data_IF_826578853621
#
_entry.id   IF_826578853621
#
_cell.length_a   1.000
_cell.length_b   1.000
_cell.length_c   1.000
_cell.angle_alpha   90.00
_cell.angle_beta   90.00
_cell.angle_gamma   90.00
#
_symmetry.space_group_name_H-M   'P 1'
#
loop_
_entity.id
_entity.type
_entity.pdbx_description
1 polymer ?
#
# COMPACT_ATOMS: atom_id res chain seq x y z
N UNK A 1 -14.21 30.11 57.50
CA UNK A 1 -14.25 29.30 55.92
C UNK A 1 -15.56 28.08 55.81
N UNK A 2 -16.60 28.80 54.81
CA UNK A 2 -17.56 27.54 54.82
C UNK A 2 -17.40 26.85 54.49
N UNK A 3 -18.05 25.48 54.96
CA UNK A 3 -17.74 24.17 54.06
C UNK A 3 -18.15 23.87 52.70
N UNK A 4 -19.14 25.17 52.48
CA UNK A 4 -19.60 25.12 50.69
C UNK A 4 -18.30 25.38 49.77
N UNK A 5 -17.41 26.27 50.78
CA UNK A 5 -15.91 26.94 50.04
C UNK A 5 -15.44 25.87 49.85
N UNK A 6 -14.95 24.82 50.50
CA UNK A 6 -14.05 23.71 50.78
C UNK A 6 -14.55 22.66 49.68
N UNK A 7 -15.47 22.03 48.90
CA UNK A 7 -16.30 21.77 48.68
C UNK A 7 -16.20 22.47 46.97
N UNK A 8 -16.42 23.15 47.02
CA UNK A 8 -16.37 24.18 45.67
C UNK A 8 -15.17 24.32 45.25
N UNK A 9 -14.39 24.63 45.98
CA UNK A 9 -12.71 24.71 45.23
C UNK A 9 -12.16 22.56 45.20
N UNK A 10 -12.40 21.77 45.66
CA UNK A 10 -12.23 20.65 45.64
C UNK A 10 -12.88 20.21 44.01
N UNK A 11 -13.94 20.16 44.22
CA UNK A 11 -15.47 20.00 42.64
C UNK A 11 -14.08 20.51 42.00
N UNK A 12 -13.54 22.09 41.79
CA UNK A 12 -12.73 22.81 40.88
C UNK A 12 -11.60 21.91 40.10
N UNK A 13 -11.08 21.41 41.17
CA UNK A 13 -9.58 20.94 41.24
C UNK A 13 -9.94 19.67 40.70
N UNK A 14 -10.98 18.83 41.11
CA UNK A 14 -11.25 17.72 40.75
C UNK A 14 -11.47 17.41 38.79
N UNK A 15 -12.67 17.99 38.92
CA UNK A 15 -12.92 18.63 37.05
C UNK A 15 -12.09 19.08 36.10
N UNK A 16 -10.97 19.47 36.88
CA UNK A 16 -9.76 20.32 36.13
C UNK A 16 -8.83 19.03 35.93
N UNK A 17 -8.71 18.07 37.14
CA UNK A 17 -7.57 16.94 36.64
C UNK A 17 -8.30 16.40 35.87
N UNK A 18 -10.12 16.08 35.70
CA UNK A 18 -10.30 15.01 35.18
C UNK A 18 -10.41 15.35 33.27
N UNK A 19 -10.54 16.65 32.99
CA UNK A 19 -10.21 16.87 31.60
C UNK A 19 -8.96 17.09 31.38
N UNK A 20 -7.51 17.14 32.13
CA UNK A 20 -6.37 17.26 31.76
C UNK A 20 -6.17 15.55 31.65
N UNK A 21 -6.91 14.40 32.06
CA UNK A 21 -6.72 12.91 32.00
C UNK A 21 -7.23 12.59 30.91
N UNK A 22 -8.54 12.96 30.59
CA UNK A 22 -9.28 13.07 29.25
C UNK A 22 -8.06 13.43 28.19
N UNK A 23 -7.63 14.66 28.65
CA UNK A 23 -6.73 14.74 26.90
C UNK A 23 -5.49 14.68 26.97
N UNK A 24 -4.79 14.05 27.93
CA UNK A 24 -4.13 13.01 27.78
C UNK A 24 -3.86 11.74 27.30
N UNK A 25 -5.92 11.05 27.18
CA UNK A 25 -6.17 9.85 27.50
C UNK A 25 -6.33 9.71 25.04
N UNK A 26 -6.79 10.91 24.84
CA UNK A 26 -6.79 11.28 23.69
C UNK A 26 -5.94 11.37 22.93
N UNK A 27 -4.86 11.87 23.12
CA UNK A 27 -3.61 12.18 22.69
C UNK A 27 -3.26 10.80 22.81
N UNK A 28 -2.79 9.73 23.62
CA UNK A 28 -2.32 8.38 23.51
C UNK A 28 -3.45 7.64 22.84
N UNK A 29 -4.63 7.77 22.36
CA UNK A 29 -5.65 6.97 21.69
C UNK A 29 -4.97 7.55 20.35
N UNK A 30 -5.24 8.43 19.70
CA UNK A 30 -4.59 9.33 18.40
C UNK A 30 -2.87 8.55 18.15
N UNK A 31 -2.03 8.42 19.19
CA UNK A 31 -1.04 7.59 19.02
C UNK A 31 -0.57 6.42 18.59
N UNK A 32 -1.95 5.43 19.77
CA UNK A 32 -2.03 3.99 19.55
C UNK A 32 -2.95 3.78 18.01
N UNK A 33 -4.01 5.11 17.48
CA UNK A 33 -4.21 4.44 16.26
C UNK A 33 -3.16 4.46 14.94
N UNK A 34 -2.32 5.79 14.93
CA UNK A 34 -1.51 6.23 14.61
C UNK A 34 -1.08 4.55 14.13
N UNK A 35 -0.02 4.50 15.46
CA UNK A 35 1.21 2.95 15.09
C UNK A 35 0.62 1.69 14.91
N UNK A 36 -1.22 1.40 15.05
CA UNK A 36 -1.56 0.03 14.61
C UNK A 36 -2.32 0.61 13.03
N UNK A 37 -2.31 1.63 12.39
CA UNK A 37 -2.64 1.99 11.05
C UNK A 37 -1.33 1.71 10.24
N UNK A 38 -0.32 2.49 10.43
CA UNK A 38 1.21 1.97 10.30
C UNK A 38 1.84 0.54 10.41
N UNK A 39 1.19 -0.25 10.98
CA UNK A 39 1.68 -2.06 11.07
C UNK A 39 0.53 -2.68 10.66
N UNK A 40 -0.54 -2.71 10.87
CA UNK A 40 -1.37 -2.90 9.35
C UNK A 40 -0.89 -2.47 7.95
N UNK A 41 -0.57 -1.51 7.79
CA UNK A 41 -0.20 -0.91 6.45
C UNK A 41 1.02 -1.93 5.71
N UNK A 42 2.10 -2.20 7.14
CA UNK A 42 3.52 -2.71 6.49
C UNK A 42 2.66 -4.35 6.53
N UNK A 43 2.34 -4.80 7.37
CA UNK A 43 1.46 -6.42 7.18
C UNK A 43 0.98 -6.61 6.12
N UNK A 44 -0.09 -5.68 5.68
CA UNK A 44 -1.12 -5.98 4.42
C UNK A 44 0.90 -6.15 3.22
N UNK A 45 1.47 -4.97 3.10
CA UNK A 45 2.35 -5.11 2.11
C UNK A 45 3.32 -6.31 2.08
N UNK A 46 3.97 -6.80 3.27
CA UNK A 46 4.41 -7.81 3.46
C UNK A 46 3.33 -9.25 2.67
N UNK A 47 2.18 -9.28 2.98
CA UNK A 47 1.17 -10.17 2.58
C UNK A 47 1.40 -10.05 1.30
N UNK A 48 0.86 -8.90 0.53
CA UNK A 48 0.98 -8.71 -1.05
C UNK A 48 2.42 -9.01 -1.71
N UNK A 49 3.09 -8.10 -1.58
CA UNK A 49 4.36 -8.79 -1.66
C UNK A 49 4.87 -10.61 -1.53
N UNK A 50 4.47 -11.47 -0.64
CA UNK A 50 4.60 -12.72 -0.43
C UNK A 50 3.77 -13.27 -1.54
N UNK A 51 2.11 -12.74 -1.67
CA UNK A 51 1.29 -13.48 -2.54
C UNK A 51 2.00 -12.95 -4.32
N UNK A 52 3.04 -11.79 -4.75
CA UNK A 52 3.59 -11.62 -5.85
C UNK A 52 5.08 -13.01 -5.70
N UNK A 53 5.31 -12.55 -5.13
CA UNK A 53 6.62 -13.25 -4.97
C UNK A 53 5.82 -14.79 -5.21
N UNK A 54 5.09 -15.38 -4.80
CA UNK A 54 4.72 -16.82 -5.37
C UNK A 54 4.04 -17.09 -6.02
N UNK A 55 2.85 -15.81 -6.35
CA UNK A 55 2.63 -16.06 -8.55
C UNK A 55 4.04 -15.95 -9.06
N UNK A 56 4.83 -14.88 -9.27
CA UNK A 56 6.15 -14.88 -9.74
C UNK A 56 6.72 -16.38 -9.95
N UNK A 57 7.02 -17.03 -8.81
CA UNK A 57 7.62 -18.70 -9.15
C UNK A 57 6.83 -19.60 -9.27
N UNK A 58 5.48 -19.14 -9.48
CA UNK A 58 4.20 -20.08 -10.19
C UNK A 58 4.98 -20.42 -12.06
N UNK A 59 4.77 -18.80 -12.46
CA UNK A 59 5.01 -18.62 -13.76
C UNK A 59 6.30 -19.08 -13.92
N UNK A 60 7.57 -19.07 -13.10
CA UNK A 60 8.98 -19.52 -13.52
C UNK A 60 8.86 -20.90 -13.76
N UNK A 61 7.98 -22.13 -12.71
CA UNK A 61 7.47 -23.18 -12.57
C UNK A 61 6.79 -23.48 -13.62
N UNK A 62 5.38 -23.06 -14.38
CA UNK A 62 5.02 -23.58 -15.61
C UNK A 62 5.77 -22.90 -17.24
N UNK A 63 7.12 -22.81 -16.57
CA UNK A 63 7.63 -22.00 -18.50
C UNK A 63 7.74 -23.71 -19.28
N UNK A 64 7.76 -24.52 -19.16
CA UNK A 64 7.81 -25.69 -19.97
C UNK A 64 6.47 -26.21 -20.43
N UNK A 65 5.15 -25.89 -19.92
CA UNK A 65 4.17 -25.53 -20.48
C UNK A 65 3.71 -24.33 -20.72
N UNK A 66 3.15 -24.19 -22.32
CA UNK A 66 2.96 -23.13 -22.72
C UNK A 66 1.11 -22.57 -21.92
N UNK A 67 0.15 -23.61 -22.09
CA UNK A 67 -0.75 -23.12 -21.44
C UNK A 67 -0.67 -22.96 -20.31
N UNK A 68 -0.53 -23.46 -19.13
CA UNK A 68 -0.03 -22.85 -17.80
C UNK A 68 0.95 -21.69 -17.39
N UNK A 69 2.10 -21.46 -18.39
CA UNK A 69 2.66 -20.34 -18.41
C UNK A 69 1.45 -18.96 -19.03
N UNK A 70 0.81 -19.02 -19.56
CA UNK A 70 0.27 -17.81 -20.32
C UNK A 70 -0.80 -17.70 -18.93
N UNK A 71 -1.12 -18.80 -17.94
CA UNK A 71 -2.22 -18.41 -16.94
C UNK A 71 -1.71 -17.38 -15.72
N UNK A 72 -0.46 -18.35 -15.89
CA UNK A 72 0.13 -17.83 -14.56
C UNK A 72 0.80 -16.48 -14.80
N UNK A 73 0.86 -16.03 -16.23
CA UNK A 73 1.70 -15.09 -16.86
C UNK A 73 0.14 -13.97 -16.40
N UNK A 74 -1.04 -14.19 -16.98
CA UNK A 74 -2.20 -13.24 -16.31
C UNK A 74 -2.21 -13.44 -15.40
N UNK A 75 -1.97 -14.14 -14.16
CA UNK A 75 -2.57 -14.23 -13.03
C UNK A 75 -1.16 -13.38 -11.90
N UNK A 76 -0.02 -13.28 -12.48
CA UNK A 76 1.35 -12.34 -12.67
C UNK A 76 0.66 -11.21 -12.59
N UNK A 77 0.48 -10.98 -13.63
CA UNK A 77 0.09 -9.16 -13.94
C UNK A 77 -1.31 -8.41 -13.40
N UNK A 78 -2.29 -9.31 -13.11
CA UNK A 78 -3.79 -9.29 -12.19
C UNK A 78 -3.11 -8.60 -10.49
N UNK A 79 -2.11 -9.29 -9.97
CA UNK A 79 -0.96 -9.18 -8.60
C UNK A 79 -0.41 -7.35 -8.74
N UNK A 80 0.11 -7.40 -9.94
CA UNK A 80 0.56 -6.10 -10.46
C UNK A 80 -0.25 -5.30 -10.69
N UNK A 81 -1.62 -4.96 -11.08
CA UNK A 81 -2.30 -4.40 -11.11
C UNK A 81 -3.32 -4.14 -9.97
N UNK A 82 -3.16 -5.13 -8.91
CA UNK A 82 -3.67 -4.34 -7.50
C UNK A 82 -2.47 -3.79 -7.14
N UNK A 83 -1.63 -4.32 -6.57
CA UNK A 83 -0.32 -3.06 -6.25
C UNK A 83 -0.55 -2.17 -7.15
N UNK A 84 -0.58 -1.80 -8.31
CA UNK A 84 -0.66 -0.33 -9.03
C UNK A 84 -1.80 0.40 -8.33
N UNK A 85 -2.83 -0.03 -8.42
CA UNK A 85 -4.11 0.18 -7.81
C UNK A 85 -4.24 0.72 -6.16
N UNK A 86 -3.31 -0.25 -4.97
CA UNK A 86 -3.13 -0.21 -4.13
C UNK A 86 -2.64 1.07 -4.32
N UNK A 87 -1.51 1.58 -4.96
CA UNK A 87 -0.06 2.96 -4.66
C UNK A 87 -0.96 3.72 -5.20
N UNK A 88 -1.51 3.89 -6.41
CA UNK A 88 -2.33 5.12 -7.12
C UNK A 88 -4.07 5.76 -6.34
N UNK A 89 -4.54 4.48 -5.53
CA UNK A 89 -5.81 4.71 -4.84
C UNK A 89 -5.26 5.20 -3.41
N UNK A 90 -3.55 5.72 -2.88
CA UNK A 90 -2.99 5.81 -1.77
C UNK A 90 -3.83 5.25 -0.64
N UNK A 91 -3.80 3.55 -1.06
CA UNK A 91 -4.14 2.66 0.11
C UNK A 91 -2.82 2.50 1.34
N UNK A 92 -1.69 3.22 0.75
CA UNK A 92 -0.22 2.62 1.21
C UNK A 92 -0.03 3.89 2.13
N UNK A 93 0.91 3.96 3.12
CA UNK A 93 1.19 5.03 4.02
C UNK A 93 2.67 5.65 3.29
N UNK A 94 3.09 6.77 3.09
CA UNK A 94 3.94 7.20 2.04
C UNK A 94 5.19 6.23 2.23
N UNK A 95 5.74 5.61 2.93
CA UNK A 95 7.06 4.92 3.13
C UNK A 95 6.17 3.00 2.33
N UNK A 96 5.61 2.89 2.92
CA UNK A 96 5.02 1.64 2.35
C UNK A 96 4.09 2.23 0.73
N UNK A 97 3.95 3.03 0.62
CA UNK A 97 3.72 3.33 -1.08
C UNK A 97 5.18 3.34 -1.89
N UNK A 98 5.84 3.74 -1.57
CA UNK A 98 7.16 3.98 -1.75
C UNK A 98 8.26 2.62 -2.33
N UNK A 99 7.87 2.03 -1.30
CA UNK A 99 8.78 0.58 -1.08
C UNK A 99 7.81 -0.27 -2.39
N UNK A 100 6.14 -0.26 -2.17
CA UNK A 100 5.74 -1.08 -3.15
C UNK A 100 6.02 -0.62 -4.41
N UNK A 101 5.50 0.93 -4.61
CA UNK A 101 6.28 1.41 -6.22
C UNK A 101 7.84 0.84 -6.96
N UNK A 102 8.35 0.60 -5.94
CA UNK A 102 9.94 0.92 -6.36
C UNK A 102 9.60 -1.30 -6.85
N UNK A 103 8.85 -2.13 -6.16
CA UNK A 103 8.86 -3.26 -6.42
C UNK A 103 8.09 -3.28 -7.83
N UNK A 104 7.24 -2.71 -7.64
CA UNK A 104 6.59 -2.74 -9.20
C UNK A 104 7.26 -2.46 -10.21
N UNK A 105 8.01 -1.45 -10.18
CA UNK A 105 8.86 -0.81 -10.94
C UNK A 105 9.56 -1.79 -11.49
N UNK A 106 10.37 -2.48 -10.27
CA UNK A 106 11.27 -3.42 -10.49
C UNK A 106 10.88 -4.59 -11.44
N UNK A 107 9.61 -5.35 -10.81
CA UNK A 107 8.75 -6.38 -11.76
C UNK A 107 8.41 -6.16 -13.28
N UNK A 108 7.97 -4.69 -13.41
CA UNK A 108 7.88 -4.17 -14.99
C UNK A 108 9.10 -4.26 -15.49
N UNK A 109 10.08 -3.81 -15.08
CA UNK A 109 11.68 -3.77 -15.68
C UNK A 109 11.73 -4.95 -15.79
N UNK A 110 11.83 -6.03 -14.80
CA UNK A 110 12.18 -7.73 -15.24
C UNK A 110 11.51 -8.24 -16.87
N UNK A 111 9.78 -7.98 -16.80
CA UNK A 111 9.17 -8.20 -17.52
C UNK A 111 8.88 -7.63 -19.12
N UNK A 112 9.81 -6.53 -19.24
CA UNK A 112 10.11 -5.81 -20.25
C UNK A 112 11.36 -6.64 -20.77
N UNK A 113 12.34 -6.96 -19.96
CA UNK A 113 13.78 -7.50 -20.13
C UNK A 113 13.84 -8.64 -21.32
N UNK A 114 12.47 -9.36 -21.09
CA UNK A 114 12.26 -10.94 -22.16
C UNK A 114 11.25 -10.06 -23.45
N UNK A 115 11.77 -10.99 -24.27
CA UNK A 115 10.79 -10.61 -26.13
C UNK A 115 9.50 -11.33 -25.56
N UNK A 116 9.16 -12.23 -25.34
CA UNK A 116 8.24 -13.46 -24.94
C UNK A 116 7.11 -12.14 -23.91
N UNK A 117 7.54 -11.69 -22.86
CA UNK A 117 7.00 -11.16 -21.80
C UNK A 117 6.80 -9.88 -22.15
N UNK A 118 7.22 -9.00 -23.09
CA UNK A 118 7.00 -7.72 -23.56
C UNK A 118 5.92 -7.90 -24.44
N UNK A 119 6.26 -8.77 -25.41
CA UNK A 119 4.82 -8.37 -26.38
C UNK A 119 3.48 -8.55 -25.93
N UNK A 120 3.41 -9.27 -24.91
CA UNK A 120 2.34 -10.06 -23.92
C UNK A 120 2.04 -8.64 -23.30
N UNK A 121 2.75 -7.94 -22.97
CA UNK A 121 2.22 -6.90 -21.74
C UNK A 121 1.99 -5.72 -22.39
N UNK A 122 2.32 -5.40 -23.59
CA UNK A 122 2.35 -4.43 -24.53
C UNK A 122 0.88 -5.06 -25.12
N UNK A 123 0.45 -5.73 -25.66
CA UNK A 123 -0.87 -6.30 -25.84
C UNK A 123 -1.71 -6.17 -24.56
N UNK A 124 -1.14 -6.43 -23.62
CA UNK A 124 -2.28 -6.18 -22.40
C UNK A 124 -3.03 -4.70 -21.88
N UNK A 125 -1.91 -4.40 -21.61
CA UNK A 125 -1.95 -2.64 -21.71
C UNK A 125 -2.62 -2.23 -22.72
N UNK A 126 -2.28 -2.30 -24.11
CA UNK A 126 -3.16 -1.56 -24.97
C UNK A 126 -4.77 -2.24 -25.23
N UNK A 127 -5.48 -2.98 -23.99
CA UNK A 127 -6.66 -3.54 -23.77
C UNK A 127 -7.21 -2.55 -22.88
N UNK A 128 -8.29 -2.07 -24.07
CA UNK A 128 -9.04 -0.88 -23.27
C UNK A 128 -9.53 -0.36 -21.72
N UNK A 129 -9.87 -2.06 -21.33
CA UNK A 129 -10.55 -2.48 -19.78
C UNK A 129 -9.66 -3.19 -19.02
N UNK A 130 -8.31 -3.41 -19.41
CA UNK A 130 -7.24 -4.13 -18.57
C UNK A 130 -6.13 -3.96 -18.12
N UNK A 131 -5.49 -3.78 -17.19
CA UNK A 131 -4.04 -3.24 -16.84
C UNK A 131 -4.15 -1.39 -17.01
N UNK A 132 -4.90 -1.10 -16.60
CA UNK A 132 -5.31 0.58 -16.41
C UNK A 132 -4.39 1.59 -16.01
N UNK A 133 -4.18 0.32 -14.52
CA UNK A 133 -2.89 1.48 -13.26
C UNK A 133 -1.52 0.86 -13.14
N UNK A 134 -1.22 0.30 -14.11
CA UNK A 134 0.16 -0.17 -14.70
C UNK A 134 0.44 0.71 -15.44
N UNK A 135 -0.32 0.94 -16.58
CA UNK A 135 -0.17 2.06 -17.52
C UNK A 135 -0.11 3.44 -16.80
N UNK A 136 -0.77 4.01 -16.00
CA UNK A 136 -0.78 5.14 -15.05
C UNK A 136 0.18 5.29 -14.18
N UNK A 137 1.18 4.25 -13.95
CA UNK A 137 2.05 3.74 -12.76
C UNK A 137 3.50 4.66 -13.94
N UNK A 138 3.41 3.51 -15.58
CA UNK A 138 4.19 3.71 -16.10
C UNK A 138 4.31 5.27 -16.94
N UNK A 139 3.55 5.61 -17.51
CA UNK A 139 2.94 7.11 -17.46
C UNK A 139 3.73 8.07 -16.83
N UNK A 140 3.71 8.22 -15.44
CA UNK A 140 4.27 8.81 -14.17
C UNK A 140 5.65 8.91 -14.29
N UNK A 141 6.38 7.83 -14.35
CA UNK A 141 8.12 7.48 -14.35
C UNK A 141 8.36 8.17 -15.32
N UNK A 142 7.46 8.53 -16.81
CA UNK A 142 8.40 9.29 -18.16
C UNK A 142 8.30 10.76 -17.74
N UNK A 143 7.21 11.27 -17.02
CA UNK A 143 6.94 12.73 -16.99
C UNK A 143 7.37 13.09 -15.77
N UNK A 144 7.79 12.44 -14.50
CA UNK A 144 8.88 12.88 -13.62
C UNK A 144 10.28 13.07 -13.24
N UNK A 145 10.46 12.79 -14.98
CA UNK A 145 12.36 13.13 -15.71
C UNK A 145 12.13 14.32 -15.75
N UNK A 146 11.37 15.17 -15.41
CA UNK A 146 11.20 16.70 -16.23
C UNK A 146 10.81 17.37 -15.79
N UNK A 147 10.92 17.71 -14.23
CA UNK A 147 10.91 18.70 -13.15
C UNK A 147 11.92 18.57 -12.05
N UNK A 148 12.95 19.06 -12.01
CA UNK A 148 13.81 19.49 -10.78
C UNK A 148 14.58 18.58 -10.16
#
# INVERSE_FOLDING_TARGET
>A
MSEDFVWSLAADVATVGATAIAAIGLIWTALSLRASTRASDLNSLFLMTGHITAAEARLFASRDDPIQQDVDFNNYLNMLETLAAAINGGLFGSVSSKIASDRLCNDIAILMSSDWSRQRIERAVTSPETFCEIQSSTGKTRNGSKVM
#
